data_IF_298307872819
#
_entry.id   IF_298307872819
#
_cell.length_a   1.000
_cell.length_b   1.000
_cell.length_c   1.000
_cell.angle_alpha   90.00
_cell.angle_beta   90.00
_cell.angle_gamma   90.00
#
_symmetry.space_group_name_H-M   'P 1'
#
loop_
_entity.id
_entity.type
_entity.pdbx_description
1 polymer ?
#
# COMPACT_ATOMS: atom_id res chain seq x y z
N UNK A 1 23.76 -10.41 -3.77
CA UNK A 1 22.27 -10.18 -3.77
C UNK A 1 22.42 -8.25 -3.97
N UNK A 2 22.03 -7.70 -5.14
CA UNK A 2 21.90 -6.14 -5.22
C UNK A 2 21.52 -5.94 -4.08
N UNK A 3 22.26 -4.59 -3.19
CA UNK A 3 22.05 -4.54 -2.09
C UNK A 3 20.65 -2.65 -2.24
N UNK A 4 19.86 -3.69 -2.01
CA UNK A 4 18.62 -2.98 -2.40
C UNK A 4 18.57 -2.01 -0.67
N UNK A 5 19.19 -0.68 -1.14
CA UNK A 5 19.01 0.46 -0.24
C UNK A 5 17.87 0.76 0.31
N UNK A 6 16.83 -0.37 0.82
CA UNK A 6 15.41 0.41 1.32
C UNK A 6 15.54 1.41 2.58
N UNK A 7 14.81 2.32 1.92
CA UNK A 7 14.61 3.04 3.80
C UNK A 7 13.97 2.13 4.88
N UNK A 8 14.29 3.05 5.89
CA UNK A 8 14.08 2.16 7.05
C UNK A 8 12.48 1.94 7.17
N UNK A 9 11.32 2.64 6.55
CA UNK A 9 10.73 2.79 6.85
C UNK A 9 9.76 1.28 6.09
N UNK A 10 10.59 0.83 5.18
CA UNK A 10 10.50 -0.59 4.29
C UNK A 10 10.87 -1.34 4.65
N UNK A 11 10.36 -2.98 5.11
CA UNK A 11 10.75 -4.38 5.17
C UNK A 11 10.48 -5.41 4.20
N UNK A 12 10.91 -6.27 3.96
CA UNK A 12 11.17 -6.92 3.08
C UNK A 12 10.92 -8.93 3.75
N UNK A 13 9.96 -9.60 3.30
CA UNK A 13 9.26 -10.74 3.85
C UNK A 13 9.40 -11.63 2.86
N UNK A 14 9.55 -13.07 2.81
CA UNK A 14 9.37 -14.12 2.08
C UNK A 14 8.41 -15.25 2.53
N UNK A 15 7.22 -14.85 2.21
CA UNK A 15 6.09 -15.63 3.18
C UNK A 15 6.44 -17.06 2.77
N UNK A 16 6.51 -17.69 1.47
CA UNK A 16 6.79 -18.85 1.31
C UNK A 16 8.21 -19.67 1.50
N UNK A 17 9.07 -19.05 2.23
CA UNK A 17 10.35 -19.38 2.81
C UNK A 17 11.42 -18.66 1.97
N UNK A 18 12.88 -18.40 2.41
CA UNK A 18 13.86 -17.76 1.95
C UNK A 18 14.30 -17.93 0.36
N UNK A 19 14.03 -18.94 -0.22
CA UNK A 19 14.24 -19.20 -1.37
C UNK A 19 13.40 -18.97 -2.60
N UNK A 20 12.29 -18.39 -2.12
CA UNK A 20 10.96 -18.00 -2.94
C UNK A 20 11.66 -16.65 -3.44
N UNK A 21 12.87 -16.68 -4.38
CA UNK A 21 13.46 -14.68 -4.58
C UNK A 21 12.46 -14.02 -5.32
N UNK A 22 11.52 -14.54 -5.86
CA UNK A 22 10.74 -14.65 -6.92
C UNK A 22 9.66 -13.84 -6.06
N UNK A 23 8.66 -13.68 -5.26
CA UNK A 23 7.92 -14.14 -4.68
C UNK A 23 7.82 -13.57 -3.68
N UNK A 24 7.74 -12.01 -2.64
CA UNK A 24 8.16 -11.33 -1.82
C UNK A 24 7.25 -10.44 -1.46
N UNK A 25 7.05 -10.07 -0.54
CA UNK A 25 6.52 -8.67 0.26
C UNK A 25 7.49 -7.68 0.67
N UNK A 26 6.51 -6.71 0.65
CA UNK A 26 6.93 -5.37 0.79
C UNK A 26 6.11 -4.65 1.99
N UNK A 27 6.64 -4.61 3.33
CA UNK A 27 5.45 -3.69 4.16
C UNK A 27 6.22 -2.26 4.24
N UNK A 28 5.32 -1.44 3.83
CA UNK A 28 5.91 0.40 4.24
C UNK A 28 4.98 0.70 5.38
N UNK A 29 6.26 1.61 6.20
CA UNK A 29 5.15 2.54 7.31
C UNK A 29 6.07 3.84 7.40
N UNK A 30 4.95 4.20 6.86
CA UNK A 30 5.36 5.94 6.89
C UNK A 30 5.79 6.48 7.99
N UNK A 31 6.99 6.95 7.93
CA UNK A 31 7.00 7.88 9.15
C UNK A 31 6.67 9.48 9.01
N UNK A 32 6.32 9.93 8.37
CA UNK A 32 5.56 10.95 7.81
C UNK A 32 4.68 11.25 7.04
N UNK A 33 4.03 12.28 6.41
CA UNK A 33 2.65 12.66 5.46
C UNK A 33 1.17 12.33 6.30
N UNK A 34 0.79 12.20 5.56
CA UNK A 34 -1.02 11.63 6.24
C UNK A 34 -1.45 10.79 6.54
N UNK A 35 -0.28 9.30 5.72
CA UNK A 35 -0.30 8.20 6.22
C UNK A 35 0.69 7.73 7.35
N UNK A 36 0.91 8.75 8.01
CA UNK A 36 1.78 8.50 9.36
C UNK A 36 1.07 7.51 10.26
N UNK A 37 1.64 6.43 10.34
CA UNK A 37 1.58 5.37 11.59
C UNK A 37 0.79 4.16 10.96
N UNK A 38 0.76 3.99 9.53
CA UNK A 38 -0.44 3.88 8.80
C UNK A 38 0.94 2.18 8.56
N UNK A 39 0.36 1.14 7.80
CA UNK A 39 1.02 -0.50 7.83
C UNK A 39 0.43 -0.78 6.55
N UNK A 40 1.07 -0.82 4.99
CA UNK A 40 0.80 -1.39 3.89
C UNK A 40 1.58 -2.26 3.85
N UNK A 41 1.36 -3.84 3.22
CA UNK A 41 2.22 -4.63 2.70
C UNK A 41 1.24 -4.80 1.15
N UNK A 42 2.88 -5.09 0.32
CA UNK A 42 2.62 -5.22 -0.70
C UNK A 42 3.21 -6.55 -1.63
N UNK A 43 2.36 -7.47 -1.95
CA UNK A 43 3.40 -8.59 -2.64
C UNK A 43 3.59 -7.97 -4.10
N UNK A 44 5.07 -8.97 -4.64
CA UNK A 44 5.65 -9.15 -5.35
C UNK A 44 5.54 -10.16 -5.93
N UNK A 45 5.57 -10.32 -7.63
CA UNK A 45 5.68 -11.32 -8.29
C UNK A 45 5.73 -11.34 -9.64
N UNK A 46 7.53 -11.91 -9.43
CA UNK A 46 8.39 -11.64 -10.34
C UNK A 46 8.22 -13.03 -12.05
N UNK A 47 7.93 -12.43 -12.45
CA UNK A 47 8.03 -13.09 -14.05
C UNK A 47 9.80 -14.19 -14.32
N UNK A 48 9.51 -15.03 -14.65
CA UNK A 48 10.62 -15.45 -15.55
C UNK A 48 11.21 -14.78 -16.74
N UNK A 49 10.13 -14.07 -17.10
CA UNK A 49 10.04 -12.98 -18.55
C UNK A 49 10.74 -11.58 -17.99
N UNK A 50 11.30 -11.30 -16.70
CA UNK A 50 11.61 -10.23 -16.29
C UNK A 50 13.09 -9.68 -17.27
N UNK A 51 13.47 -8.62 -17.67
CA UNK A 51 12.86 -7.48 -17.37
C UNK A 51 11.96 -6.97 -18.48
N UNK A 52 11.57 -8.41 -19.53
CA UNK A 52 10.61 -7.68 -20.73
C UNK A 52 8.93 -7.91 -20.07
N UNK A 53 9.02 -8.94 -18.48
CA UNK A 53 7.69 -8.47 -18.58
C UNK A 53 7.64 -8.25 -16.83
N UNK A 54 6.79 -6.52 -16.69
CA UNK A 54 7.38 -5.88 -15.47
C UNK A 54 6.47 -6.72 -14.19
N UNK A 55 7.15 -6.93 -13.26
CA UNK A 55 6.65 -7.59 -11.74
C UNK A 55 5.01 -7.16 -11.83
N UNK A 56 4.59 -8.52 -11.10
CA UNK A 56 3.03 -7.66 -10.70
C UNK A 56 2.84 -7.44 -9.37
N UNK A 57 2.50 -6.75 -8.93
CA UNK A 57 2.29 -5.67 -7.46
C UNK A 57 1.02 -5.30 -6.94
N UNK A 58 0.53 -5.88 -5.48
CA UNK A 58 -0.72 -6.00 -5.04
C UNK A 58 -0.61 -5.48 -3.84
N UNK A 59 -1.12 -4.58 -3.65
CA UNK A 59 -1.86 -3.92 -1.99
C UNK A 59 -2.36 -5.12 -1.58
N UNK A 60 -1.60 -5.75 -0.16
CA UNK A 60 -2.75 -6.76 0.59
C UNK A 60 -3.69 -5.76 1.60
N UNK A 61 -3.24 -4.66 2.06
CA UNK A 61 -3.91 -3.43 2.97
C UNK A 61 -5.32 -2.97 1.99
N UNK A 62 -5.96 -3.83 1.93
CA UNK A 62 -7.62 -4.14 1.44
C UNK A 62 -7.50 -2.87 0.27
N UNK A 63 -8.45 -3.19 -1.01
CA UNK A 63 -9.57 -2.64 -1.62
C UNK A 63 -10.35 -3.25 -1.46
N UNK A 64 -11.74 -3.27 -1.90
CA UNK A 64 -13.00 -3.91 -2.31
C UNK A 64 -13.65 -2.44 -3.68
N UNK A 65 -12.75 -2.54 -4.47
CA UNK A 65 -13.81 -2.71 -5.79
C UNK A 65 -12.99 -2.92 -7.10
N UNK A 66 -13.46 -3.25 -8.17
CA UNK A 66 -13.62 -4.22 -9.31
C UNK A 66 -13.65 -3.38 -10.36
N UNK A 67 -13.57 -2.15 -10.18
CA UNK A 67 -14.05 -1.07 -11.34
C UNK A 67 -12.65 0.21 -11.21
N UNK A 68 -12.02 -0.32 -10.93
CA UNK A 68 -10.63 0.98 -10.29
C UNK A 68 -9.60 1.66 -11.57
N UNK A 69 -10.29 3.14 -12.10
CA UNK A 69 -8.86 3.84 -12.21
C UNK A 69 -8.41 4.86 -11.28
N UNK A 70 -7.99 4.41 -9.95
CA UNK A 70 -7.65 5.05 -8.54
C UNK A 70 -8.23 6.69 -8.19
N UNK A 71 -9.43 5.95 -7.37
CA UNK A 71 -9.47 6.97 -6.48
C UNK A 71 -10.18 8.70 -6.80
N UNK A 72 -10.44 8.63 -7.55
CA UNK A 72 -10.98 10.11 -7.75
C UNK A 72 -11.82 10.99 -6.63
N UNK A 73 -12.52 10.66 -6.33
CA UNK A 73 -12.85 11.11 -4.87
C UNK A 73 -12.06 11.48 -3.74
N UNK A 74 -10.85 10.60 -3.31
CA UNK A 74 -9.99 11.08 -2.59
C UNK A 74 -9.01 12.01 -2.99
N UNK A 75 -8.44 12.16 -4.24
CA UNK A 75 -7.87 13.06 -4.90
C UNK A 75 -8.66 14.75 -5.10
N UNK A 76 -9.78 14.76 -5.09
CA UNK A 76 -10.82 16.04 -5.38
C UNK A 76 -10.58 16.49 -3.86
N UNK A 77 -11.01 15.61 -3.17
CA UNK A 77 -10.93 16.07 -1.32
C UNK A 77 -9.36 16.67 -1.07
N UNK A 78 -8.71 15.80 -1.65
CA UNK A 78 -7.25 16.09 -1.54
C UNK A 78 -6.88 18.06 -2.18
N UNK A 79 -6.87 17.91 -3.48
CA UNK A 79 -7.32 19.33 -4.13
C UNK A 79 -7.94 20.63 -2.96
N UNK A 80 -9.35 20.03 -2.96
CA UNK A 80 -9.54 21.25 -2.50
C UNK A 80 -10.11 21.51 -1.11
N UNK A 81 -10.13 20.43 -0.19
CA UNK A 81 -9.66 20.60 1.49
C UNK A 81 -8.63 19.11 1.51
N UNK A 82 -7.57 19.66 1.86
CA UNK A 82 -6.17 19.24 2.45
C UNK A 82 -6.41 18.60 3.80
N UNK A 83 -7.28 19.39 4.78
CA UNK A 83 -7.51 19.02 6.04
C UNK A 83 -8.59 18.02 6.19
N UNK A 84 -9.19 18.27 5.41
CA UNK A 84 -10.30 16.67 5.39
C UNK A 84 -9.91 15.57 4.71
N UNK A 85 -8.80 15.59 3.82
CA UNK A 85 -8.03 14.86 3.50
C UNK A 85 -7.58 13.82 4.56
N UNK A 86 -6.88 14.70 5.24
CA UNK A 86 -5.78 14.24 6.69
C UNK A 86 -6.84 13.12 7.33
N UNK A 87 -8.23 14.03 8.04
CA UNK A 87 -9.11 13.56 8.74
C UNK A 87 -9.58 12.19 8.04
N UNK A 88 -9.97 11.55 6.81
CA UNK A 88 -10.69 10.92 5.96
C UNK A 88 -9.35 9.59 6.21
N UNK A 89 -7.72 9.93 5.87
CA UNK A 89 -7.16 9.41 5.80
C UNK A 89 -6.68 8.44 7.56
N UNK A 90 -7.10 9.21 8.48
CA UNK A 90 -6.80 9.22 9.83
C UNK A 90 -7.85 8.30 10.30
N UNK A 91 -9.27 8.36 9.91
CA UNK A 91 -10.70 7.50 10.37
C UNK A 91 -10.30 6.54 9.62
N UNK A 92 -9.85 6.13 8.30
CA UNK A 92 -9.42 4.97 7.45
C UNK A 92 -8.67 4.03 8.26
N UNK A 93 -7.74 4.40 8.43
CA UNK A 93 -6.18 3.97 9.22
C UNK A 93 -6.93 3.06 10.06
N UNK A 94 -7.65 3.71 11.12
CA UNK A 94 -7.88 3.55 12.17
C UNK A 94 -8.94 1.90 12.33
N UNK A 95 -9.67 2.00 11.38
CA UNK A 95 -10.52 1.20 10.84
C UNK A 95 -11.81 1.73 10.84
N UNK A 96 -12.52 1.91 10.11
CA UNK A 96 -13.98 3.01 10.51
C UNK A 96 -14.34 3.29 8.60
N UNK A 97 -15.50 4.19 8.87
CA UNK A 97 -16.17 4.63 7.13
C UNK A 97 -15.67 5.94 7.11
N UNK A 98 -15.34 6.35 5.73
CA UNK A 98 -15.32 7.13 4.88
C UNK A 98 -16.10 7.57 4.26
N UNK A 99 -17.40 8.39 4.42
CA UNK A 99 -18.44 8.49 3.64
C UNK A 99 -19.00 7.32 3.68
N UNK A 100 -19.44 6.39 2.99
CA UNK A 100 -20.21 5.07 3.32
C UNK A 100 -19.24 3.81 2.60
N UNK A 101 -18.01 4.24 2.70
CA UNK A 101 -16.74 2.98 2.41
C UNK A 101 -16.51 2.44 4.15
N UNK A 102 -16.75 1.11 4.10
CA UNK A 102 -16.09 0.77 5.39
C UNK A 102 -14.35 0.30 5.23
N UNK A 103 -13.18 0.80 6.01
CA UNK A 103 -11.86 0.71 5.47
C UNK A 103 -11.39 -0.29 6.75
N UNK A 104 -10.46 -1.41 6.23
CA UNK A 104 -10.29 -2.22 7.50
C UNK A 104 -8.86 -1.11 8.37
N UNK A 105 -8.68 -1.55 9.75
CA UNK A 105 -7.35 -1.07 10.26
C UNK A 105 -6.21 -1.01 9.53
N UNK A 106 -5.44 -0.43 9.37
CA UNK A 106 -3.97 -0.83 9.34
C UNK A 106 -2.78 0.35 10.00
N UNK A 107 -3.19 0.70 10.54
CA UNK A 107 -2.25 0.96 11.63
C UNK A 107 -1.81 0.03 12.48
#
# INVERSE_FOLDING_TARGET
IAELNLPKTTKISFPNGKDDLMNFEATLRPDEGYYLGGSFTFTFQVSPSYPHEAPKVKCKTKQPNDEDPLNHEAAAVLRDNPQKFQRNVQMAMSGGYVDNTHFPRCK
#
